data_IF_331988469394
#
_entry.id   IF_331988469394
#
_cell.length_a   1.000
_cell.length_b   1.000
_cell.length_c   1.000
_cell.angle_alpha   90.00
_cell.angle_beta   90.00
_cell.angle_gamma   90.00
#
_symmetry.space_group_name_H-M   'P 1'
#
loop_
_entity.id
_entity.type
_entity.pdbx_description
1 polymer ?
#
# COMPACT_ATOMS: atom_id res chain seq x y z
N UNK A 1 12.26 -13.13 -24.32
CA UNK A 1 12.41 -12.06 -25.68
C UNK A 1 13.61 -12.93 -26.36
N UNK A 2 14.35 -13.32 -26.27
CA UNK A 2 15.32 -14.56 -27.10
C UNK A 2 14.55 -15.30 -28.24
N UNK A 3 13.70 -16.03 -27.68
CA UNK A 3 13.48 -16.91 -28.47
C UNK A 3 12.30 -16.28 -29.38
N UNK A 4 11.98 -15.38 -29.48
CA UNK A 4 11.29 -14.40 -30.53
C UNK A 4 12.09 -13.01 -31.28
N UNK A 5 13.00 -12.34 -30.85
CA UNK A 5 13.73 -11.32 -31.34
C UNK A 5 15.05 -11.66 -32.23
N UNK A 6 15.41 -11.70 -32.84
CA UNK A 6 16.85 -11.88 -33.98
C UNK A 6 18.09 -11.46 -33.02
N UNK A 7 17.76 -10.07 -32.51
CA UNK A 7 18.63 -9.44 -31.48
C UNK A 7 18.15 -9.00 -30.25
N UNK A 8 18.67 -9.25 -28.89
CA UNK A 8 18.16 -8.52 -27.44
C UNK A 8 19.46 -7.94 -27.17
N UNK A 9 19.36 -6.80 -26.90
CA UNK A 9 20.47 -5.69 -25.79
C UNK A 9 20.17 -5.60 -25.13
N UNK A 10 20.78 -5.71 -23.65
CA UNK A 10 20.18 -5.23 -22.55
C UNK A 10 21.18 -4.17 -22.31
N UNK A 11 20.18 -3.09 -21.55
CA UNK A 11 20.85 -1.53 -20.90
C UNK A 11 20.93 -1.62 -19.44
N UNK A 12 22.19 -1.54 -19.30
CA UNK A 12 22.24 -0.84 -17.87
C UNK A 12 21.75 0.38 -17.36
N UNK A 13 20.76 0.17 -16.17
CA UNK A 13 20.03 1.77 -15.66
C UNK A 13 20.54 2.87 -15.71
N UNK A 14 22.00 2.78 -15.46
CA UNK A 14 22.56 3.68 -15.42
C UNK A 14 22.99 4.67 -16.12
N UNK A 15 23.01 3.45 -17.60
CA UNK A 15 23.59 4.42 -19.11
C UNK A 15 22.40 5.22 -19.49
N UNK A 16 20.76 4.35 -19.34
CA UNK A 16 20.13 5.18 -19.47
C UNK A 16 19.91 6.52 -18.58
N UNK A 17 20.29 6.46 -17.18
CA UNK A 17 19.72 7.66 -16.62
C UNK A 17 20.99 8.62 -16.84
N UNK A 18 22.04 8.25 -17.35
CA UNK A 18 22.96 9.22 -18.07
C UNK A 18 22.88 10.16 -18.75
N UNK A 19 21.99 9.11 -20.34
CA UNK A 19 21.32 9.86 -21.31
C UNK A 19 20.68 10.99 -21.09
N UNK A 20 19.23 10.41 -19.87
CA UNK A 20 18.73 12.01 -19.64
C UNK A 20 19.34 13.06 -19.29
N UNK A 21 19.41 12.73 -18.49
CA UNK A 21 20.72 14.00 -17.66
C UNK A 21 21.64 14.68 -19.33
N UNK A 22 22.37 13.58 -19.93
CA UNK A 22 23.28 14.57 -21.29
C UNK A 22 22.00 15.49 -21.88
N UNK A 23 21.09 14.79 -22.47
CA UNK A 23 19.79 15.39 -23.24
C UNK A 23 19.12 16.02 -22.16
N UNK A 24 19.74 16.67 -20.83
CA UNK A 24 19.00 17.52 -19.98
C UNK A 24 17.21 17.39 -19.84
N UNK A 25 16.73 16.38 -20.02
CA UNK A 25 15.41 15.76 -19.81
C UNK A 25 15.29 15.45 -18.64
N UNK A 26 15.55 15.33 -17.57
CA UNK A 26 15.57 15.35 -16.01
C UNK A 26 14.34 16.61 -15.84
N UNK A 27 14.38 17.60 -16.34
CA UNK A 27 13.76 18.72 -16.27
C UNK A 27 12.00 18.74 -16.98
N UNK A 28 12.29 17.57 -17.93
CA UNK A 28 10.54 17.38 -17.93
C UNK A 28 9.61 17.03 -17.62
N UNK A 29 10.10 16.15 -16.83
CA UNK A 29 9.12 15.31 -15.84
C UNK A 29 8.82 16.41 -14.10
N UNK A 30 9.93 16.43 -13.92
CA UNK A 30 9.86 17.67 -12.77
C UNK A 30 11.05 18.83 -12.98
N UNK A 31 10.54 20.13 -12.85
CA UNK A 31 11.25 21.71 -12.79
C UNK A 31 12.13 21.87 -11.39
N UNK A 32 11.64 21.02 -10.32
CA UNK A 32 11.91 21.19 -8.89
C UNK A 32 12.66 20.59 -7.76
N UNK A 33 13.13 19.06 -8.50
CA UNK A 33 13.33 18.29 -7.11
C UNK A 33 13.38 17.38 -7.84
N UNK A 34 14.90 16.50 -7.41
CA UNK A 34 15.38 15.35 -7.58
C UNK A 34 14.44 14.45 -7.09
N UNK A 35 14.22 14.69 -6.22
CA UNK A 35 13.29 13.06 -5.57
C UNK A 35 11.75 13.00 -6.04
N UNK A 36 11.26 13.72 -6.79
CA UNK A 36 9.87 13.45 -7.68
C UNK A 36 10.34 13.00 -8.72
N UNK A 37 11.49 12.65 -9.53
CA UNK A 37 11.35 11.99 -11.03
C UNK A 37 11.01 10.82 -10.29
N UNK A 38 11.34 9.43 -9.70
CA UNK A 38 11.00 8.31 -9.03
C UNK A 38 9.32 8.68 -8.85
N UNK A 39 8.76 9.32 -8.07
CA UNK A 39 7.61 9.21 -8.20
C UNK A 39 6.66 9.62 -9.16
N UNK A 40 7.23 9.51 -10.30
CA UNK A 40 5.97 10.03 -11.68
C UNK A 40 6.23 8.55 -12.75
N UNK A 41 5.11 7.56 -13.10
CA UNK A 41 5.28 6.63 -13.37
C UNK A 41 5.49 7.14 -15.19
N UNK A 42 5.53 8.32 -15.90
CA UNK A 42 5.92 8.56 -17.00
C UNK A 42 7.68 8.65 -16.73
N UNK A 43 8.66 8.63 -16.05
CA UNK A 43 9.68 8.11 -15.94
C UNK A 43 9.95 6.82 -16.57
N UNK A 44 9.32 5.70 -16.80
CA UNK A 44 9.69 4.46 -17.11
C UNK A 44 9.03 4.99 -18.52
N UNK A 45 8.01 5.61 -19.05
CA UNK A 45 8.18 5.64 -20.42
C UNK A 45 9.57 6.45 -20.81
N UNK A 46 9.89 7.69 -20.44
CA UNK A 46 11.24 8.60 -20.59
C UNK A 46 11.95 7.30 -20.70
N UNK A 47 12.22 6.78 -20.13
CA UNK A 47 12.95 5.28 -19.82
C UNK A 47 13.24 4.38 -21.05
N UNK A 48 11.76 4.04 -21.73
CA UNK A 48 12.05 3.37 -22.44
C UNK A 48 12.22 3.99 -23.61
N UNK A 49 11.67 5.35 -23.92
CA UNK A 49 12.07 5.87 -24.99
C UNK A 49 13.64 6.61 -25.26
N UNK A 50 14.05 6.52 -24.24
CA UNK A 50 15.83 6.51 -24.52
C UNK A 50 16.49 5.65 -24.89
N UNK A 51 15.86 4.04 -24.54
CA UNK A 51 16.23 3.02 -24.65
C UNK A 51 16.44 2.79 -26.21
N UNK A 52 15.04 3.47 -26.61
CA UNK A 52 14.67 3.05 -28.30
C UNK A 52 15.77 4.00 -29.11
N UNK A 53 15.58 4.84 -28.93
CA UNK A 53 16.75 5.79 -29.59
C UNK A 53 18.46 6.08 -29.09
N UNK A 54 18.88 5.11 -28.34
CA UNK A 54 20.39 4.61 -28.07
C UNK A 54 20.57 3.95 -29.28
N UNK A 55 21.69 4.32 -29.66
CA UNK A 55 22.60 3.59 -31.21
C UNK A 55 23.97 3.16 -30.58
N UNK A 56 24.38 2.07 -30.95
CA UNK A 56 25.63 1.47 -30.43
C UNK A 56 26.47 2.33 -29.78
N UNK A 57 26.74 3.63 -31.21
CA UNK A 57 27.64 4.95 -30.96
C UNK A 57 27.66 5.45 -29.67
N UNK A 58 26.63 6.11 -29.25
CA UNK A 58 26.02 6.62 -28.21
C UNK A 58 26.80 5.83 -26.97
N UNK A 59 26.58 4.57 -27.05
CA UNK A 59 27.65 3.68 -25.89
C UNK A 59 28.85 4.05 -25.81
N UNK A 60 29.17 3.51 -27.21
CA UNK A 60 31.01 3.62 -27.17
C UNK A 60 31.27 5.35 -26.79
N UNK A 61 30.74 6.26 -27.10
CA UNK A 61 30.93 7.63 -27.02
C UNK A 61 31.14 7.50 -25.43
N UNK A 62 29.44 7.34 -24.60
CA UNK A 62 29.62 7.35 -23.53
C UNK A 62 30.71 6.47 -22.30
N UNK A 63 31.54 5.27 -23.16
CA UNK A 63 32.44 4.50 -22.55
C UNK A 63 33.35 5.35 -22.60
N UNK A 64 33.79 5.71 -24.07
CA UNK A 64 35.29 6.78 -24.38
C UNK A 64 35.21 7.90 -23.19
N UNK A 65 34.25 8.54 -23.29
CA UNK A 65 33.77 10.13 -22.55
C UNK A 65 34.35 9.33 -20.93
N UNK A 66 33.83 8.08 -20.28
CA UNK A 66 33.78 8.40 -19.10
C UNK A 66 35.42 7.95 -18.86
N UNK A 67 36.28 6.95 -19.71
CA UNK A 67 37.35 6.83 -19.25
C UNK A 67 38.80 7.70 -19.04
N UNK A 68 37.90 9.02 -19.15
CA UNK A 68 39.34 10.10 -19.63
C UNK A 68 38.59 11.20 -18.69
N UNK A 69 37.13 10.99 -18.08
CA UNK A 69 37.01 12.20 -17.13
C UNK A 69 37.29 11.90 -15.86
N UNK A 70 37.92 12.04 -15.25
CA UNK A 70 37.70 12.21 -13.94
C UNK A 70 37.58 13.02 -13.03
N UNK A 71 36.34 14.06 -13.19
CA UNK A 71 35.52 14.87 -12.90
C UNK A 71 34.41 15.50 -13.36
N UNK A 72 33.33 14.97 -12.23
CA UNK A 72 32.10 15.66 -12.50
C UNK A 72 31.09 16.44 -13.20
N UNK A 73 31.27 16.42 -14.67
CA UNK A 73 30.64 17.14 -15.61
C UNK A 73 30.17 16.12 -16.68
N UNK A 74 29.18 16.00 -16.72
CA UNK A 74 28.39 15.43 -17.56
C UNK A 74 28.16 15.59 -18.89
N UNK A 75 29.22 14.87 -19.79
CA UNK A 75 29.26 15.34 -21.62
C UNK A 75 28.03 15.72 -21.76
N UNK A 76 28.32 16.88 -22.57
CA UNK A 76 26.90 17.14 -23.37
C UNK A 76 26.84 16.32 -24.62
N UNK A 77 26.00 15.37 -25.14
CA UNK A 77 26.16 14.87 -26.26
C UNK A 77 24.90 15.64 -27.21
N UNK A 78 25.64 15.63 -28.33
CA UNK A 78 24.69 16.21 -29.10
C UNK A 78 23.40 15.88 -29.01
N UNK A 79 22.37 16.87 -29.09
CA UNK A 79 20.95 16.27 -29.42
C UNK A 79 20.23 15.37 -31.03
N UNK A 80 19.63 14.33 -30.86
CA UNK A 80 19.23 13.70 -31.87
C UNK A 80 18.78 14.87 -32.99
N UNK A 81 18.22 15.80 -32.91
CA UNK A 81 17.85 17.02 -33.94
C UNK A 81 17.17 18.20 -32.55
N UNK A 82 17.02 19.20 -33.95
CA UNK A 82 16.56 20.37 -32.84
C UNK A 82 15.28 20.49 -31.54
N UNK A 83 14.33 19.76 -32.58
CA UNK A 83 12.97 19.90 -31.78
C UNK A 83 12.90 18.73 -30.53
N UNK A 84 13.78 18.24 -30.19
CA UNK A 84 13.74 16.74 -29.78
C UNK A 84 13.75 16.57 -28.17
N UNK A 85 13.73 17.98 -27.58
CA UNK A 85 13.18 18.09 -26.28
C UNK A 85 11.82 18.58 -26.49
N UNK A 86 11.15 19.28 -27.37
CA UNK A 86 9.81 19.50 -27.43
C UNK A 86 9.22 18.00 -27.66
N UNK A 87 9.48 17.19 -28.45
CA UNK A 87 9.06 16.42 -28.94
C UNK A 87 8.95 15.13 -27.50
N UNK A 88 9.82 14.92 -27.07
CA UNK A 88 9.75 14.36 -25.82
C UNK A 88 8.83 14.85 -24.52
N UNK A 89 8.31 16.17 -24.88
CA UNK A 89 7.52 16.64 -23.43
C UNK A 89 6.15 16.43 -24.20
N UNK A 90 6.24 16.81 -25.20
CA UNK A 90 4.93 15.95 -26.25
C UNK A 90 4.42 14.56 -25.65
N UNK A 91 5.22 13.74 -25.98
CA UNK A 91 5.21 12.76 -26.25
C UNK A 91 5.26 11.92 -24.28
N UNK A 92 5.29 12.72 -23.43
CA UNK A 92 5.20 12.45 -22.10
C UNK A 92 3.94 12.70 -21.44
N UNK A 93 3.85 14.22 -22.12
CA UNK A 93 2.78 15.14 -21.22
C UNK A 93 1.21 14.10 -22.57
N UNK A 94 1.16 13.64 -23.83
CA UNK A 94 -0.32 12.80 -24.25
C UNK A 94 -0.26 11.66 -23.98
N UNK A 95 0.99 11.07 -23.01
CA UNK A 95 1.21 9.44 -22.62
C UNK A 95 -0.15 9.14 -21.90
N UNK A 96 -0.99 8.80 -22.04
CA UNK A 96 -2.08 7.73 -21.13
C UNK A 96 -1.32 6.63 -20.24
N UNK A 97 -1.46 6.73 -19.15
CA UNK A 97 -1.11 5.58 -17.83
C UNK A 97 -2.60 4.91 -17.32
N UNK A 98 -2.26 3.71 -18.28
CA UNK A 98 -3.42 2.72 -17.53
C UNK A 98 -2.89 1.84 -16.26
N UNK A 99 -3.72 1.88 -15.05
CA UNK A 99 -2.86 0.84 -14.41
C UNK A 99 -4.33 -0.31 -14.45
N UNK A 100 -3.24 -1.42 -13.90
CA UNK A 100 -4.38 -2.35 -14.33
C UNK A 100 -4.99 -3.11 -12.55
N UNK A 101 -6.45 -3.29 -12.96
CA UNK A 101 -7.28 -3.30 -11.61
C UNK A 101 -6.57 -4.55 -11.16
N UNK A 102 -7.35 -4.16 -9.75
CA UNK A 102 -6.94 -5.42 -8.79
C UNK A 102 -8.07 -6.66 -8.72
N UNK A 103 -8.18 -7.11 -10.14
CA UNK A 103 -9.69 -7.80 -9.63
C UNK A 103 -9.34 -9.13 -9.39
N UNK A 104 -7.80 -9.36 -9.79
CA UNK A 104 -7.71 -10.96 -9.84
C UNK A 104 -6.39 -11.46 -8.43
N UNK A 105 -7.62 -11.67 -7.35
CA UNK A 105 -7.53 -12.06 -6.03
C UNK A 105 -7.08 -13.91 -5.46
N UNK A 106 -7.24 -14.26 -6.45
CA UNK A 106 -6.74 -15.66 -6.78
C UNK A 106 -6.09 -16.61 -7.73
N UNK A 107 -5.59 -17.85 -7.09
CA UNK A 107 -4.93 -18.58 -8.65
C UNK A 107 -5.46 -19.88 -8.11
N UNK A 108 -5.69 -20.76 -9.20
CA UNK A 108 -6.22 -22.55 -9.29
C UNK A 108 -4.42 -22.49 -9.54
N UNK A 109 -3.87 -23.20 -8.23
CA UNK A 109 -2.80 -24.55 -8.65
C UNK A 109 -3.17 -25.50 -8.81
N UNK A 110 -2.60 -26.70 -10.06
CA UNK A 110 -2.72 -28.17 -9.90
C UNK A 110 -1.69 -28.12 -8.60
N UNK A 111 -2.26 -29.12 -7.09
CA UNK A 111 -1.09 -29.82 -6.37
C UNK A 111 -1.07 -31.00 -6.55
N UNK A 112 -0.38 -31.98 -6.81
CA UNK A 112 -0.40 -33.19 -6.72
C UNK A 112 0.91 -33.57 -5.71
N UNK A 113 -0.02 -34.58 -4.83
CA UNK A 113 0.75 -34.93 -3.72
C UNK A 113 0.81 -36.87 -3.87
N UNK A 114 1.58 -37.53 -3.15
CA UNK A 114 1.63 -39.10 -3.59
C UNK A 114 1.09 -39.52 -1.84
N UNK A 115 -0.22 -40.26 -1.70
CA UNK A 115 -0.65 -40.84 -1.18
C UNK A 115 -0.50 -42.75 -1.43
N UNK A 116 0.27 -43.11 -0.86
CA UNK A 116 1.28 -44.53 -0.92
C UNK A 116 2.09 -44.57 -2.31
N UNK A 117 1.48 -45.52 -3.69
CA UNK A 117 2.23 -45.31 -4.87
C UNK A 117 1.16 -44.69 -5.71
N UNK A 118 0.13 -43.76 -5.38
CA UNK A 118 -1.12 -42.94 -5.98
C UNK A 118 -0.55 -41.59 -5.98
N UNK A 119 -0.36 -40.91 -7.32
CA UNK A 119 -0.49 -39.42 -7.28
C UNK A 119 -1.96 -39.18 -7.39
N UNK A 120 -1.84 -38.52 -6.37
CA UNK A 120 -3.38 -37.57 -6.37
C UNK A 120 -2.83 -36.04 -6.94
N UNK A 121 -4.46 -35.40 -7.77
CA UNK A 121 -4.03 -34.55 -8.62
C UNK A 121 -5.17 -33.33 -8.61
N UNK A 122 -5.22 -32.54 -7.32
CA UNK A 122 -6.42 -31.50 -6.80
C UNK A 122 -5.71 -30.25 -7.29
N UNK A 123 -7.08 -29.57 -7.81
CA UNK A 123 -6.87 -27.83 -8.28
C UNK A 123 -7.16 -27.37 -6.65
N UNK A 124 -5.89 -26.79 -6.08
CA UNK A 124 -6.38 -25.72 -4.83
C UNK A 124 -6.21 -24.46 -5.21
N UNK A 125 -6.98 -23.94 -4.33
CA UNK A 125 -7.38 -22.82 -4.52
C UNK A 125 -6.56 -21.76 -3.79
N UNK A 126 -5.88 -20.86 -3.97
CA UNK A 126 -4.75 -20.06 -3.70
C UNK A 126 -4.69 -18.54 -4.08
N UNK A 127 -5.35 -17.79 -1.89
CA UNK A 127 -5.39 -16.23 -2.80
C UNK A 127 -4.07 -15.87 -3.16
N UNK A 128 -4.28 -14.45 -3.44
CA UNK A 128 -3.25 -13.65 -4.15
C UNK A 128 -2.78 -12.56 -3.33
N UNK A 129 -2.49 -12.93 -1.99
CA UNK A 129 -1.89 -12.14 -0.52
C UNK A 129 -2.62 -12.48 0.32
N UNK A 130 -2.02 -11.94 1.33
CA UNK A 130 -2.47 -12.31 2.81
C UNK A 130 -3.85 -11.84 3.18
N UNK A 131 -4.74 -12.69 3.78
CA UNK A 131 -6.35 -12.76 3.82
C UNK A 131 -6.10 -11.89 5.35
N UNK A 132 -5.08 -11.54 6.27
CA UNK A 132 -5.15 -10.67 7.88
C UNK A 132 -4.02 -11.13 7.63
N UNK A 133 -3.63 -10.03 8.97
CA UNK A 133 -2.15 -9.64 9.35
C UNK A 133 -1.88 -11.00 10.33
N UNK A 134 -1.15 -11.07 10.46
CA UNK A 134 -0.17 -12.44 11.33
C UNK A 134 -0.72 -12.37 13.15
N UNK A 135 -1.03 -11.25 13.62
CA UNK A 135 -1.33 -11.35 14.80
C UNK A 135 -2.37 -12.27 15.13
N UNK A 136 -2.29 -13.13 16.37
CA UNK A 136 -3.62 -13.57 17.07
C UNK A 136 -3.60 -12.98 18.44
N UNK A 137 -5.43 -12.66 18.70
CA UNK A 137 -5.81 -12.01 18.93
C UNK A 137 -6.81 -13.31 20.00
N UNK A 138 -6.22 -12.73 21.36
CA UNK A 138 -7.69 -13.79 22.44
C UNK A 138 -9.05 -12.26 22.54
N UNK A 139 -10.05 -12.70 22.42
CA UNK A 139 -10.90 -12.01 22.79
C UNK A 139 -11.44 -11.92 24.45
N UNK A 140 -11.71 -11.52 25.16
CA UNK A 140 -12.15 -11.34 26.11
C UNK A 140 -13.31 -9.88 26.53
N UNK A 141 -13.86 -10.64 27.25
CA UNK A 141 -15.59 -9.65 27.58
C UNK A 141 -15.46 -9.33 28.96
N UNK A 142 -14.83 -8.22 29.61
CA UNK A 142 -15.07 -7.88 30.95
C UNK A 142 -16.45 -7.40 31.49
N UNK A 143 -16.64 -8.16 32.69
CA UNK A 143 -17.78 -7.56 33.25
C UNK A 143 -18.15 -6.06 33.63
N UNK A 144 -19.41 -5.41 32.73
CA UNK A 144 -19.58 -4.60 32.50
C UNK A 144 -18.46 -3.01 31.52
N UNK A 145 -17.73 -4.25 30.64
CA UNK A 145 -16.69 -3.28 30.23
C UNK A 145 -16.46 -3.59 28.19
N UNK A 146 -16.24 -2.94 27.14
CA UNK A 146 -16.62 -3.09 26.00
C UNK A 146 -15.73 -3.94 25.63
N UNK A 147 -15.79 -4.68 25.27
CA UNK A 147 -15.21 -6.56 24.29
C UNK A 147 -13.91 -6.15 23.70
N UNK A 148 -12.86 -6.24 24.17
CA UNK A 148 -11.67 -5.89 24.02
C UNK A 148 -10.65 -7.21 23.75
N UNK A 149 -9.92 -6.72 22.65
CA UNK A 149 -8.70 -8.11 22.23
C UNK A 149 -7.66 -7.69 22.75
N UNK A 150 -6.66 -9.00 23.17
CA UNK A 150 -5.66 -9.19 23.77
C UNK A 150 -4.92 -9.45 22.67
N UNK A 151 -3.43 -9.26 23.13
CA UNK A 151 -2.15 -9.87 22.29
C UNK A 151 -0.90 -9.78 23.28
N UNK A 152 -0.38 -10.61 23.52
CA UNK A 152 0.84 -10.81 23.90
C UNK A 152 2.24 -10.01 23.25
N UNK A 153 2.75 -9.31 23.69
CA UNK A 153 3.91 -7.94 22.85
C UNK A 153 5.49 -8.67 23.58
N UNK A 154 6.28 -8.67 22.84
CA UNK A 154 7.68 -8.52 23.87
C UNK A 154 7.88 -6.61 24.37
N UNK A 155 8.59 -6.93 25.97
CA UNK A 155 8.25 -5.42 26.49
C UNK A 155 9.25 -4.43 25.24
N UNK A 156 10.15 -4.94 24.68
CA UNK A 156 10.84 -4.07 24.04
C UNK A 156 10.05 -3.84 22.41
N UNK A 157 8.67 -3.85 22.54
CA UNK A 157 7.68 -3.06 21.48
C UNK A 157 7.11 -2.24 21.93
N UNK A 158 6.69 -2.08 23.28
CA UNK A 158 6.32 -1.14 24.50
C UNK A 158 7.15 0.57 24.10
N UNK A 159 6.88 1.22 23.51
CA UNK A 159 7.23 2.54 22.91
C UNK A 159 6.77 3.42 23.49
N UNK A 160 5.37 3.59 23.75
CA UNK A 160 4.68 4.79 24.50
C UNK A 160 3.88 4.51 25.80
N UNK A 161 3.78 5.62 26.33
CA UNK A 161 2.83 5.80 27.70
C UNK A 161 1.70 5.24 27.33
N UNK A 162 0.89 5.51 26.20
CA UNK A 162 -0.37 5.23 25.63
C UNK A 162 -0.74 3.41 25.18
N UNK A 163 0.55 3.05 25.34
CA UNK A 163 0.58 1.32 25.28
C UNK A 163 0.99 0.73 26.66
N UNK A 164 2.05 1.79 27.80
CA UNK A 164 2.05 1.02 28.94
C UNK A 164 0.45 0.94 29.72
N UNK A 165 -0.51 2.08 29.57
CA UNK A 165 -1.44 2.15 29.66
C UNK A 165 -2.49 0.77 29.69
N UNK A 166 -2.44 0.19 28.31
CA UNK A 166 -3.33 -0.49 27.53
C UNK A 166 -2.65 -1.82 28.63
N UNK A 167 -1.59 -2.11 29.05
CA UNK A 167 -1.29 -3.74 29.75
C UNK A 167 -2.22 -3.88 30.91
N UNK A 168 -2.69 -5.13 30.44
CA UNK A 168 -4.19 -5.64 30.86
C UNK A 168 -3.66 -5.93 32.96
N UNK A 169 -2.38 -6.38 32.79
CA UNK A 169 -2.51 -7.31 34.10
C UNK A 169 -1.67 -6.30 35.21
N UNK A 170 -2.21 -5.79 35.85
CA UNK A 170 -2.05 -4.63 36.86
C UNK A 170 -0.38 -5.03 37.39
N UNK A 171 0.04 -5.77 37.93
CA UNK A 171 1.07 -6.33 38.61
C UNK A 171 2.16 -5.56 37.72
N UNK A 172 2.34 -6.33 36.27
CA UNK A 172 2.67 -6.04 35.45
C UNK A 172 2.85 -4.80 35.01
N UNK A 173 1.96 -4.15 35.39
CA UNK A 173 1.50 -2.59 34.54
C UNK A 173 2.85 -1.49 35.74
N UNK A 174 2.12 -1.85 36.73
CA UNK A 174 2.96 -1.59 37.86
C UNK A 174 4.44 -1.59 38.32
N UNK A 175 5.18 -2.78 37.54
CA UNK A 175 6.48 -2.81 37.68
C UNK A 175 7.47 -2.40 36.47
N UNK A 176 6.17 -1.94 35.47
CA UNK A 176 7.03 -1.12 34.32
C UNK A 176 6.55 0.45 34.41
N UNK A 177 5.98 0.68 35.05
CA UNK A 177 5.62 2.42 35.72
C UNK A 177 6.93 2.43 36.50
N UNK A 178 7.11 1.70 37.34
CA UNK A 178 8.08 1.87 38.51
C UNK A 178 9.72 1.50 37.96
N UNK A 179 9.91 1.21 36.68
CA UNK A 179 11.21 1.45 35.98
C UNK A 179 11.11 2.49 34.99
N UNK A 180 10.22 2.44 34.55
CA UNK A 180 9.66 4.26 34.30
C UNK A 180 10.27 5.40 34.83
N UNK A 181 9.43 5.53 36.23
CA UNK A 181 9.80 6.57 37.12
C UNK A 181 11.08 6.49 37.41
N UNK A 182 11.83 5.32 37.72
CA UNK A 182 13.54 5.14 37.97
C UNK A 182 13.89 6.42 36.83
N UNK A 183 13.66 5.99 36.09
CA UNK A 183 14.86 6.49 34.41
C UNK A 183 13.84 8.07 34.46
N UNK A 184 13.03 8.68 35.27
CA UNK A 184 12.13 9.95 34.71
C UNK A 184 11.86 10.31 33.79
N UNK A 185 10.97 9.16 33.39
CA UNK A 185 10.26 8.79 31.70
C UNK A 185 9.05 8.79 32.30
N UNK A 186 8.43 9.68 33.51
CA UNK A 186 7.02 9.23 33.74
C UNK A 186 6.22 9.77 32.91
N UNK A 187 6.32 10.97 32.73
CA UNK A 187 5.75 12.19 31.84
C UNK A 187 6.22 11.72 30.42
N UNK A 188 7.68 11.24 29.95
CA UNK A 188 7.15 11.14 28.49
C UNK A 188 6.43 10.69 27.44
N UNK A 189 6.12 10.88 26.73
CA UNK A 189 5.12 10.49 25.83
C UNK A 189 5.78 9.35 25.17
N UNK A 190 7.16 9.32 24.41
CA UNK A 190 7.85 8.33 23.81
C UNK A 190 9.16 8.00 24.93
N UNK A 191 9.17 6.54 24.19
CA UNK A 191 10.81 6.58 25.19
C UNK A 191 11.28 5.16 24.32
N UNK A 192 12.80 5.23 24.51
CA UNK A 192 13.09 3.69 23.75
C UNK A 192 13.13 2.85 24.77
N UNK A 193 12.35 1.30 24.57
CA UNK A 193 12.67 0.39 25.16
C UNK A 193 13.40 -0.52 25.30
N UNK A 194 14.78 -0.22 24.82
CA UNK A 194 16.17 -0.72 24.73
C UNK A 194 16.94 -0.16 25.90
N UNK A 195 16.56 0.76 26.34
CA UNK A 195 17.39 1.75 27.27
C UNK A 195 16.96 2.03 28.49
N UNK A 196 15.47 1.84 28.47
CA UNK A 196 15.07 1.98 29.79
C UNK A 196 14.89 0.56 30.95
N UNK A 197 14.22 -0.46 29.46
CA UNK A 197 13.54 -1.81 30.23
C UNK A 197 14.64 -2.88 29.80
N UNK A 198 15.95 -2.56 29.36
CA UNK A 198 16.88 -3.66 29.82
C UNK A 198 18.55 -3.06 29.92
N UNK A 199 19.25 -4.05 30.78
CA UNK A 199 20.73 -3.55 30.71
C UNK A 199 21.42 -4.39 30.17
N UNK A 200 22.47 -3.52 29.55
CA UNK A 200 23.95 -3.77 28.73
C UNK A 200 23.30 -4.53 27.51
N UNK A 201 22.48 -3.79 26.40
CA UNK A 201 22.04 -4.11 25.39
C UNK A 201 23.18 -4.55 24.22
N UNK A 202 24.14 -4.77 24.97
CA UNK A 202 25.56 -4.77 24.04
C UNK A 202 25.56 -6.67 23.40
N UNK A 203 26.29 -6.78 22.09
CA UNK A 203 25.79 -8.20 21.60
C UNK A 203 24.80 -9.94 22.37
N UNK A 204 23.68 -8.68 21.86
CA UNK A 204 22.73 -9.85 22.07
C UNK A 204 22.14 -10.41 23.64
N UNK A 205 22.41 -10.38 24.48
CA UNK A 205 21.74 -10.38 25.96
C UNK A 205 21.44 -9.30 26.78
N UNK A 206 19.79 -9.75 26.53
CA UNK A 206 18.64 -8.65 26.76
C UNK A 206 18.37 -9.19 28.44
N UNK A 207 19.25 -8.50 29.36
CA UNK A 207 18.95 -8.90 30.59
C UNK A 207 17.64 -7.77 31.36
N UNK A 208 16.45 -7.78 31.42
CA UNK A 208 15.24 -6.86 31.82
C UNK A 208 15.75 -6.41 33.04
N UNK A 209 15.09 -5.12 33.30
CA UNK A 209 14.90 -4.20 34.24
C UNK A 209 13.52 -4.36 34.98
N UNK A 210 13.06 -5.31 34.35
CA UNK A 210 11.34 -5.04 34.56
C UNK A 210 11.00 -7.05 35.18
N UNK A 211 10.94 -6.96 36.75
CA UNK A 211 11.06 -8.26 37.08
C UNK A 211 8.75 -8.10 37.94
N UNK A 212 8.51 -9.29 38.58
CA UNK A 212 7.74 -9.65 39.22
C UNK A 212 7.88 -10.76 40.34
N UNK A 213 7.50 -10.27 41.72
CA UNK A 213 7.94 -11.36 42.36
C UNK A 213 6.78 -12.64 42.14
N UNK A 214 7.74 -14.41 42.21
CA UNK A 214 7.17 -15.20 41.92
C UNK A 214 5.75 -15.70 43.29
N UNK A 215 5.91 -17.08 43.68
CA UNK A 215 4.85 -17.17 44.56
C UNK A 215 5.88 -17.45 45.95
N UNK A 216 7.29 -17.90 45.80
CA UNK A 216 7.99 -17.61 46.58
C UNK A 216 8.74 -16.29 46.99
N UNK A 217 8.37 -15.29 46.11
CA UNK A 217 8.70 -14.15 46.37
C UNK A 217 10.30 -13.97 45.54
N UNK A 218 11.01 -14.61 44.29
CA UNK A 218 11.81 -14.71 43.65
C UNK A 218 11.16 -13.67 42.68
N UNK A 219 12.67 -12.71 42.02
CA UNK A 219 11.94 -11.75 41.16
C UNK A 219 12.00 -12.91 39.35
N UNK A 220 10.91 -12.46 39.14
CA UNK A 220 11.15 -13.40 37.86
C UNK A 220 11.16 -12.45 36.84
N UNK A 221 11.90 -12.47 35.46
CA UNK A 221 11.87 -11.62 34.64
C UNK A 221 10.52 -11.58 33.48
N UNK A 222 10.16 -10.25 33.14
CA UNK A 222 9.09 -9.99 32.31
C UNK A 222 9.66 -9.39 31.11
N UNK A 223 9.59 -11.09 30.52
CA UNK A 223 9.97 -10.84 28.46
C UNK A 223 9.08 -10.36 27.53
N UNK A 224 7.29 -10.40 28.04
CA UNK A 224 6.33 -9.96 27.36
C UNK A 224 5.06 -9.82 27.91
N UNK A 225 4.41 -8.95 27.57
CA UNK A 225 3.57 -7.87 28.27
C UNK A 225 2.15 -8.08 27.37
N UNK A 226 1.26 -8.54 28.13
CA UNK A 226 -0.18 -8.51 27.74
C UNK A 226 -0.85 -7.19 27.53
N UNK A 227 -1.04 -6.84 26.03
CA UNK A 227 -2.01 -5.43 25.96
C UNK A 227 -3.61 -6.02 25.54
N UNK A 228 -4.30 -4.59 25.45
CA UNK A 228 -5.51 -4.59 24.94
C UNK A 228 -5.70 -3.83 23.99
N UNK A 229 -5.86 -4.41 22.68
CA UNK A 229 -6.41 -3.58 21.33
C UNK A 229 -7.50 -3.38 21.45
N UNK A 230 -7.77 -2.11 20.55
CA UNK A 230 -9.53 -2.57 19.47
C UNK A 230 -8.87 -2.64 17.95
N UNK A 231 -9.75 -3.93 17.62
CA UNK A 231 -9.69 -3.81 16.07
C UNK A 231 -10.91 -3.68 15.80
N UNK A 232 -11.24 -2.81 14.85
CA UNK A 232 -11.99 -2.66 13.79
C UNK A 232 -12.39 -3.88 13.02
N UNK A 233 -12.04 -4.26 12.60
CA UNK A 233 -12.60 -5.71 11.53
C UNK A 233 -11.69 -6.88 12.42
N UNK A 234 -11.54 -7.17 13.55
CA UNK A 234 -11.87 -8.36 13.88
C UNK A 234 -12.78 -9.87 13.30
N UNK A 235 -11.94 -10.92 12.89
CA UNK A 235 -12.68 -12.23 12.94
C UNK A 235 -11.96 -13.37 13.38
N UNK A 236 -13.12 -13.88 13.64
CA UNK A 236 -12.85 -15.16 14.57
C UNK A 236 -12.23 -16.36 13.57
N UNK A 237 -10.84 -16.87 13.48
CA UNK A 237 -10.43 -18.06 13.00
C UNK A 237 -10.72 -19.35 12.57
N UNK A 238 -11.41 -19.40 13.45
CA UNK A 238 -12.06 -21.09 13.53
C UNK A 238 -13.46 -20.82 14.42
N UNK A 239 -14.41 -21.38 14.16
CA UNK A 239 -15.73 -21.68 14.91
C UNK A 239 -15.51 -21.88 16.61
N UNK A 240 -14.50 -23.15 16.72
CA UNK A 240 -14.06 -23.77 17.39
C UNK A 240 -12.86 -23.25 18.43
N UNK A 241 -12.35 -22.40 18.00
CA UNK A 241 -10.81 -21.65 18.60
C UNK A 241 -11.01 -20.34 19.24
N UNK A 242 -10.99 -19.63 19.80
CA UNK A 242 -11.35 -18.16 20.93
C UNK A 242 -10.01 -17.66 20.12
N UNK A 243 -9.97 -17.57 18.59
CA UNK A 243 -8.56 -16.74 18.29
C UNK A 243 -9.29 -15.87 16.99
N UNK A 244 -8.49 -14.89 17.17
CA UNK A 244 -8.90 -13.88 16.39
C UNK A 244 -8.08 -12.99 15.56
N UNK A 245 -8.52 -12.70 14.70
CA UNK A 245 -7.42 -11.68 13.49
C UNK A 245 -7.80 -10.74 12.90
N UNK A 246 -7.25 -9.82 12.63
CA UNK A 246 -7.40 -8.46 11.79
C UNK A 246 -7.36 -8.54 10.74
N UNK A 247 -8.20 -8.40 9.86
CA UNK A 247 -8.61 -7.86 8.38
C UNK A 247 -7.40 -7.03 7.51
N UNK A 248 -6.77 -7.41 6.47
CA UNK A 248 -5.67 -6.60 6.11
C UNK A 248 -6.56 -5.81 5.29
N UNK A 249 -7.02 -6.25 3.95
CA UNK A 249 -7.07 -5.22 2.71
C UNK A 249 -8.99 -5.60 2.30
N UNK A 250 -9.27 -4.90 2.14
CA UNK A 250 -10.47 -4.70 1.41
C UNK A 250 -10.70 -5.21 0.16
N UNK A 251 -11.03 -5.79 -0.57
CA UNK A 251 -10.72 -6.37 -2.24
C UNK A 251 -12.00 -5.16 -3.14
N UNK A 252 -12.92 -5.03 -3.19
CA UNK A 252 -13.54 -3.80 -3.52
C UNK A 252 -14.50 -3.30 -2.35
N UNK A 253 -15.15 -1.83 -2.86
CA UNK A 253 -16.55 -1.54 -2.19
C UNK A 253 -17.58 -1.55 -3.91
N UNK A 254 -19.10 -1.44 -2.84
CA UNK A 254 -20.02 -1.68 -3.49
C UNK A 254 -20.75 -0.81 -3.15
N UNK A 255 -21.30 -0.01 -4.37
CA UNK A 255 -21.77 1.19 -4.35
C UNK A 255 -23.26 0.93 -4.67
N UNK A 256 -24.50 1.51 -4.12
CA UNK A 256 -25.70 1.06 -4.31
C UNK A 256 -26.53 1.74 -4.33
N UNK A 257 -27.74 1.80 -4.44
CA UNK A 257 -29.14 2.92 -4.30
C UNK A 257 -29.90 1.32 -3.46
N UNK A 258 -30.04 2.27 -2.16
CA UNK A 258 -31.14 1.52 -1.28
C UNK A 258 -32.78 2.01 -1.57
N UNK A 259 -33.58 1.05 -0.85
CA UNK A 259 -34.86 1.30 -1.72
C UNK A 259 -35.60 3.00 -1.13
N UNK A 260 -34.67 3.45 -0.39
CA UNK A 260 -35.20 5.13 -0.65
C UNK A 260 -34.41 6.05 -2.02
N UNK A 261 -33.66 4.92 -2.77
CA UNK A 261 -32.83 5.82 -3.98
C UNK A 261 -31.63 6.21 -2.74
N UNK A 262 -31.41 6.31 -1.66
CA UNK A 262 -30.62 6.72 -0.86
C UNK A 262 -28.99 6.10 -1.26
N UNK A 263 -27.83 6.98 -1.92
CA UNK A 263 -26.77 6.10 -2.24
C UNK A 263 -25.61 5.32 -0.63
N UNK A 264 -25.48 4.03 -0.43
CA UNK A 264 -25.03 3.47 0.12
C UNK A 264 -23.76 2.92 0.06
N UNK A 265 -22.85 1.59 1.09
CA UNK A 265 -21.89 1.43 0.23
C UNK A 265 -21.52 0.23 1.56
N UNK A 266 -20.98 -0.96 0.74
CA UNK A 266 -20.81 -2.58 1.17
C UNK A 266 -19.11 -2.08 0.85
N UNK A 267 -18.38 -2.15 2.19
CA UNK A 267 -17.28 -2.86 2.07
C UNK A 267 -16.64 -3.91 1.96
N UNK A 268 -16.62 -4.93 1.31
CA UNK A 268 -15.88 -6.23 1.32
C UNK A 268 -14.28 -6.59 1.31
N UNK A 269 -14.05 -7.21 2.32
CA UNK A 269 -13.05 -7.25 2.75
C UNK A 269 -12.04 -8.41 2.13
N UNK A 270 -10.95 -8.76 1.44
CA UNK A 270 -9.88 -9.87 0.64
C UNK A 270 -10.53 -11.12 1.73
N UNK A 271 -10.70 -11.55 2.63
CA UNK A 271 -11.34 -12.43 3.23
C UNK A 271 -12.87 -12.84 2.93
N UNK A 272 -13.40 -12.36 2.71
CA UNK A 272 -14.78 -12.45 2.23
C UNK A 272 -14.58 -12.51 0.93
N UNK A 273 -14.62 -11.81 0.27
CA UNK A 273 -14.11 -12.29 -1.43
C UNK A 273 -13.25 -13.63 -1.38
N UNK A 274 -13.03 -13.65 -0.61
CA UNK A 274 -11.95 -15.37 -0.79
C UNK A 274 -13.09 -16.49 0.16
N UNK A 275 -13.70 -16.03 0.71
CA UNK A 275 -14.70 -16.77 1.22
C UNK A 275 -16.21 -17.05 0.34
N UNK A 276 -16.65 -16.25 -0.38
CA UNK A 276 -17.62 -15.81 -1.12
C UNK A 276 -17.09 -16.95 -2.52
N UNK A 277 -15.72 -16.58 -3.09
CA UNK A 277 -15.48 -17.37 -3.93
C UNK A 277 -15.41 -18.86 -4.05
N UNK A 278 -15.04 -19.22 -2.70
CA UNK A 278 -14.80 -20.52 -2.71
C UNK A 278 -15.96 -21.35 -2.13
N UNK A 279 -16.90 -20.70 -1.72
CA UNK A 279 -18.71 -21.11 -1.79
C UNK A 279 -19.24 -21.39 -2.82
N UNK A 280 -18.43 -21.12 -3.88
CA UNK A 280 -19.68 -20.16 -5.29
C UNK A 280 -20.20 -19.43 -5.21
N UNK A 281 -20.74 -18.49 -4.02
CA UNK A 281 -21.74 -16.86 -3.95
C UNK A 281 -21.04 -16.18 -4.78
N UNK A 282 -22.12 -15.22 -5.26
CA UNK A 282 -21.77 -13.93 -5.63
C UNK A 282 -20.71 -13.19 -4.97
N UNK A 283 -20.01 -12.52 -5.85
CA UNK A 283 -18.75 -11.65 -5.47
C UNK A 283 -19.81 -10.13 -5.08
N UNK A 284 -20.01 -10.06 -5.76
CA UNK A 284 -20.94 -8.96 -5.58
C UNK A 284 -22.65 -8.80 -5.26
N UNK A 285 -22.87 -9.01 -3.82
CA UNK A 285 -24.17 -9.30 -3.41
C UNK A 285 -24.37 -7.73 -2.78
N UNK A 286 -25.49 -8.11 -3.21
CA UNK A 286 -26.48 -6.67 -2.32
C UNK A 286 -27.34 -7.02 -1.19
N UNK A 287 -27.62 -6.07 -0.14
CA UNK A 287 -28.08 -6.05 1.13
C UNK A 287 -29.05 -6.73 0.83
N UNK A 288 -30.10 -6.30 0.04
CA UNK A 288 -31.84 -7.49 -0.15
C UNK A 288 -32.16 -6.95 -1.78
N UNK A 289 -32.93 -7.78 -2.50
CA UNK A 289 -33.17 -7.91 -3.70
C UNK A 289 -33.78 -5.99 -4.17
N UNK A 290 -34.43 -4.80 -3.31
CA UNK A 290 -34.94 -3.46 -3.50
C UNK A 290 -33.60 -3.15 -3.88
N UNK A 291 -32.43 -3.65 -3.83
CA UNK A 291 -31.32 -2.18 -3.75
C UNK A 291 -30.90 -2.07 -5.34
N UNK A 292 -30.36 -1.07 -6.17
CA UNK A 292 -30.11 -1.51 -7.03
C UNK A 292 -28.23 -1.06 -7.40
N UNK A 293 -27.35 -1.92 -7.65
CA UNK A 293 -26.16 -1.74 -7.91
C UNK A 293 -25.67 -0.70 -9.18
N UNK A 294 -25.14 0.57 -8.11
CA UNK A 294 -24.33 1.19 -8.99
C UNK A 294 -23.52 0.66 -9.71
N UNK A 295 -21.87 0.64 -8.29
CA UNK A 295 -20.92 0.27 -9.35
C UNK A 295 -20.05 -0.65 -8.41
N UNK A 296 -19.21 -1.35 -8.40
CA UNK A 296 -18.52 -2.20 -7.66
C UNK A 296 -16.81 -1.55 -8.31
N UNK A 297 -16.15 -0.74 -7.36
CA UNK A 297 -14.99 0.17 -6.66
C UNK A 297 -14.00 -0.57 -6.27
N UNK A 298 -12.71 -0.96 -7.15
CA UNK A 298 -11.66 -2.04 -6.49
C UNK A 298 -10.28 -0.95 -7.03
N UNK A 299 -9.26 -1.36 -5.84
CA UNK A 299 -7.84 -0.58 -6.28
C UNK A 299 -7.03 -0.87 -7.75
N UNK A 300 -7.13 0.47 -8.34
CA UNK A 300 -6.54 1.05 -9.25
C UNK A 300 -7.77 0.86 -10.71
N UNK A 301 -8.90 0.75 -10.17
CA UNK A 301 -10.01 1.65 -11.68
C UNK A 301 -9.80 3.10 -11.29
N UNK A 302 -9.67 3.56 -12.38
CA UNK A 302 -9.49 4.92 -13.38
C UNK A 302 -10.56 5.22 -13.60
N UNK A 303 -10.58 7.16 -13.34
CA UNK A 303 -11.54 7.63 -13.28
C UNK A 303 -11.37 8.77 -13.80
N UNK A 304 -12.28 9.41 -14.68
CA UNK A 304 -11.76 11.17 -15.02
C UNK A 304 -12.60 11.58 -13.85
N UNK A 305 -11.84 12.94 -13.54
CA UNK A 305 -12.19 13.78 -12.56
C UNK A 305 -11.90 15.53 -12.47
N UNK A 306 -13.60 16.06 -12.56
CA UNK A 306 -13.13 16.96 -12.68
C UNK A 306 -13.64 17.71 -14.61
N UNK A 307 -14.67 16.71 -15.05
CA UNK A 307 -14.29 16.69 -16.28
C UNK A 307 -15.21 17.41 -16.85
N UNK A 308 -16.38 17.39 -15.88
CA UNK A 308 -17.68 18.04 -15.77
C UNK A 308 -17.53 19.43 -16.30
N UNK A 309 -16.25 20.27 -15.61
CA UNK A 309 -16.04 21.76 -15.83
C UNK A 309 -15.41 21.38 -17.58
N UNK A 310 -15.30 20.81 -17.75
CA UNK A 310 -14.74 20.85 -19.62
C UNK A 310 -16.13 21.34 -20.66
N UNK A 311 -16.29 22.02 -21.49
CA UNK A 311 -17.06 21.89 -22.41
C UNK A 311 -17.64 21.33 -23.43
N UNK A 312 -16.40 20.53 -23.48
CA UNK A 312 -16.14 19.16 -24.73
C UNK A 312 -16.94 17.94 -23.78
N UNK A 313 -17.25 17.73 -24.76
CA UNK A 313 -17.61 16.15 -24.54
C UNK A 313 -16.30 14.96 -24.22
N UNK A 314 -16.90 13.97 -23.63
CA UNK A 314 -15.26 13.21 -23.32
C UNK A 314 -14.45 12.49 -24.19
N UNK A 315 -15.58 12.61 -25.41
CA UNK A 315 -14.25 11.93 -26.75
C UNK A 315 -14.31 12.36 -27.83
N UNK A 316 -14.69 13.95 -27.57
CA UNK A 316 -13.16 14.73 -28.14
C UNK A 316 -12.45 15.42 -27.52
N UNK A 317 -12.15 15.26 -26.01
CA UNK A 317 -10.86 15.22 -25.58
C UNK A 317 -9.69 14.89 -25.96
N UNK A 318 -9.02 15.77 -25.95
CA UNK A 318 -7.39 15.48 -26.96
C UNK A 318 -6.44 14.41 -25.70
N UNK A 319 -5.55 13.22 -25.55
CA UNK A 319 -4.88 12.94 -24.83
C UNK A 319 -4.27 13.18 -23.56
N UNK A 320 -4.11 14.76 -23.62
CA UNK A 320 -2.96 15.27 -23.01
C UNK A 320 -3.90 15.92 -21.77
N UNK A 321 -5.33 16.48 -22.40
CA UNK A 321 -6.60 16.72 -21.29
C UNK A 321 -7.09 15.50 -20.46
N UNK A 322 -7.14 14.31 -21.17
CA UNK A 322 -7.43 13.38 -20.75
C UNK A 322 -6.36 12.99 -19.53
N UNK A 323 -5.82 12.91 -20.17
CA UNK A 323 -4.41 12.63 -18.43
C UNK A 323 -4.17 13.50 -18.01
N UNK A 324 -4.93 14.76 -17.47
CA UNK A 324 -4.49 16.12 -16.08
C UNK A 324 -5.79 15.27 -15.64
N UNK A 325 -6.84 14.66 -16.03
CA UNK A 325 -8.05 14.04 -15.05
C UNK A 325 -8.04 12.60 -14.78
N UNK A 326 -7.45 12.09 -15.23
CA UNK A 326 -7.29 10.61 -15.03
C UNK A 326 -6.67 10.36 -13.80
N UNK A 327 -7.45 9.51 -12.97
CA UNK A 327 -6.92 9.22 -11.46
C UNK A 327 -7.52 7.97 -11.30
N UNK A 328 -6.71 7.16 -10.43
CA UNK A 328 -6.64 5.61 -10.17
C UNK A 328 -6.99 5.93 -8.65
N UNK A 329 -8.00 4.61 -7.97
CA UNK A 329 -8.25 3.93 -7.23
C UNK A 329 -7.00 3.93 -6.21
N UNK A 330 -6.38 4.46 -4.54
CA UNK A 330 -5.44 4.26 -4.34
C UNK A 330 -5.70 3.46 -2.94
N UNK A 331 -6.55 3.60 -2.16
CA UNK A 331 -7.35 3.25 -0.81
C UNK A 331 -8.73 3.46 -0.83
N UNK A 332 -9.30 2.17 -0.34
CA UNK A 332 -10.89 2.11 0.10
C UNK A 332 -11.25 1.66 1.35
N UNK A 333 -12.21 2.15 1.74
CA UNK A 333 -12.39 1.74 3.23
C UNK A 333 -13.40 2.49 3.17
N UNK A 334 -14.34 1.99 4.48
CA UNK A 334 -16.08 2.55 4.66
C UNK A 334 -15.55 4.36 5.03
N UNK A 335 -16.67 4.98 3.95
CA UNK A 335 -16.60 6.25 4.21
C UNK A 335 -15.06 7.09 3.67
N UNK A 336 -14.55 6.47 2.97
CA UNK A 336 -13.39 6.71 3.22
C UNK A 336 -12.24 6.53 1.29
N UNK A 337 -12.42 7.09 0.42
CA UNK A 337 -11.47 6.90 -0.94
C UNK A 337 -10.94 7.97 -1.18
N UNK A 338 -9.58 7.09 -1.53
CA UNK A 338 -8.27 8.15 -2.15
C UNK A 338 -8.09 7.90 -3.35
N UNK A 339 -8.13 8.78 -4.31
CA UNK A 339 -8.12 8.79 -5.44
C UNK A 339 -6.36 9.82 -5.60
N UNK A 340 -5.81 8.85 -6.51
CA UNK A 340 -4.38 9.72 -6.97
C UNK A 340 -4.43 9.60 -8.45
N UNK A 341 -3.59 10.95 -8.76
CA UNK A 341 -3.56 11.13 -10.16
C UNK A 341 -2.89 9.57 -11.09
N UNK A 342 -3.26 9.04 -12.38
CA UNK A 342 -2.55 7.92 -12.79
C UNK A 342 -1.34 8.03 -12.55
N UNK A 343 -0.43 9.30 -13.14
CA UNK A 343 0.59 9.48 -12.98
C UNK A 343 2.04 9.70 -11.75
N UNK A 344 1.07 9.72 -10.89
CA UNK A 344 1.67 9.52 -9.14
C UNK A 344 1.81 8.35 -8.88
N UNK A 345 3.58 7.86 -8.73
CA UNK A 345 3.56 6.47 -8.18
C UNK A 345 3.95 6.97 -6.85
N UNK A 346 4.24 7.83 -5.94
CA UNK A 346 4.40 7.92 -4.59
C UNK A 346 2.57 7.80 -3.81
N UNK A 347 2.97 6.31 -2.46
CA UNK A 347 1.97 5.95 -2.04
C UNK A 347 1.66 7.01 -0.84
N UNK A 348 2.25 7.34 -0.05
CA UNK A 348 2.09 8.58 0.85
C UNK A 348 2.13 10.11 0.59
N UNK A 349 2.22 10.37 -0.67
CA UNK A 349 1.92 12.13 -0.87
C UNK A 349 0.52 12.52 -0.91
N UNK A 350 0.23 13.51 -0.41
CA UNK A 350 -1.16 14.17 -0.18
C UNK A 350 -0.96 15.48 -1.35
N UNK A 351 -0.17 15.88 -1.97
CA UNK A 351 -0.05 16.56 -2.73
C UNK A 351 -0.81 17.19 -3.63
N UNK A 352 -1.84 17.94 -3.28
CA UNK A 352 -2.71 18.53 -4.26
C UNK A 352 -2.31 19.34 -5.22
N UNK A 353 -2.68 19.07 -6.60
CA UNK A 353 -3.77 18.69 -7.24
C UNK A 353 -3.61 17.10 -7.71
N UNK A 354 -2.75 16.17 -7.52
CA UNK A 354 -2.25 14.81 -7.93
C UNK A 354 -3.27 14.03 -6.40
N UNK A 355 -4.36 14.32 -5.47
CA UNK A 355 -4.37 13.68 -4.72
C UNK A 355 -5.52 14.30 -4.14
N UNK A 356 -7.13 13.35 -4.43
CA UNK A 356 -8.42 13.47 -3.40
C UNK A 356 -8.92 12.41 -2.92
N UNK A 357 -9.04 13.04 -1.69
CA UNK A 357 -9.74 12.33 -0.78
C UNK A 357 -11.40 12.86 -0.47
N UNK A 358 -12.60 11.49 -0.42
CA UNK A 358 -13.37 11.89 -0.02
C UNK A 358 -13.48 11.03 1.66
N UNK A 359 -14.09 11.72 1.72
CA UNK A 359 -14.67 11.25 3.20
C UNK A 359 -16.29 11.42 3.40
N UNK A 360 -16.98 10.29 4.53
CA UNK A 360 -18.88 10.56 4.07
C UNK A 360 -19.34 10.28 2.72
N UNK A 361 -18.89 8.90 1.89
CA UNK A 361 -20.09 9.19 0.98
C UNK A 361 -21.43 8.89 0.99
N UNK A 362 -22.29 9.48 0.03
CA UNK A 362 -23.72 9.76 0.61
C UNK A 362 -23.72 11.29 0.86
N UNK A 363 -22.85 12.16 1.87
CA UNK A 363 -23.51 13.23 2.42
C UNK A 363 -23.33 14.29 1.54
N UNK A 364 -24.58 14.93 1.72
CA UNK A 364 -24.97 15.91 0.43
C UNK A 364 -24.02 17.16 0.62
N UNK A 365 -22.86 17.08 1.29
CA UNK A 365 -21.73 18.04 1.15
C UNK A 365 -20.57 17.46 0.77
N UNK A 366 -20.27 16.41 -0.05
CA UNK A 366 -19.53 16.03 -0.78
C UNK A 366 -20.13 16.17 -2.32
N UNK A 367 -19.91 17.03 -3.12
CA UNK A 367 -20.93 16.93 -4.70
C UNK A 367 -20.33 16.08 -5.78
N UNK A 368 -20.83 14.69 -5.07
CA UNK A 368 -20.75 14.02 -6.40
C UNK A 368 -22.64 14.36 -6.86
N UNK A 369 -22.60 14.90 -7.88
CA UNK A 369 -23.86 14.80 -8.78
C UNK A 369 -23.25 13.90 -9.78
N UNK A 370 -23.69 12.89 -9.44
CA UNK A 370 -23.60 11.49 -11.08
C UNK A 370 -24.61 12.43 -11.86
N UNK A 371 -23.94 13.23 -13.01
CA UNK A 371 -24.90 13.45 -13.86
C UNK A 371 -24.77 12.03 -14.84
N UNK A 372 -26.29 11.53 -14.59
CA UNK A 372 -26.70 10.14 -15.77
C UNK A 372 -26.54 11.66 -17.51
N UNK A 373 -25.22 10.45 -17.74
CA UNK A 373 -25.44 11.23 -19.40
C UNK A 373 -25.30 9.71 -19.89
#
# INVERSE_FOLDING_TARGET
LSKVCVKVSIAADYTTDHLIHAFSLDKIIDSSNEKFRYKDHRNYGLKSYIVAIRDYDYLIELSSRNKYSSRKKTPLFPIPHDDFRNEVNYFLNSMLLAHKKQDRFYTTKKVNYKSGDITISNRGFAPRGSLHKESIYGKRTPPNLKTAYHIRKPLESIRTMGQVEKIVDLNVKNAVLKVLRNANLSDAYTFSPQQVFFKNYVNGSKKTKVFLPNKNGDPVPVKKVRIREALNSAIKLKNDIDQYVNLRKNHHVLIYRDENQDFKEEVVSFWEAIKRKKSGAPLYQLPSEDCEMVTALHINDMFLMGVHDLKEPVEDLTKDILMKHLYRIQKLSSNFYEFRHAYNNQLDATDYPNYIRINNFGSKKTGWSTSQG
#
